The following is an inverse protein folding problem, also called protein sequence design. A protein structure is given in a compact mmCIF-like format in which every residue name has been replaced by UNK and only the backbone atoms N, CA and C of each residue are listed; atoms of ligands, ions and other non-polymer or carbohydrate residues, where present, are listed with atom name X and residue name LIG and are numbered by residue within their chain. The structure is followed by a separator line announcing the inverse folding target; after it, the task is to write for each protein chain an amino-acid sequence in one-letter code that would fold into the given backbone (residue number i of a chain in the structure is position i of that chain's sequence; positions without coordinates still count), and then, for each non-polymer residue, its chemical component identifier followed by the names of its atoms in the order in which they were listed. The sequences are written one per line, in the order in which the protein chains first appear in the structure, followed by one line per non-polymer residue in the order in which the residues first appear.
data_IF_426789361959
#
_entry.id   IF_426789361959
#
_cell.length_a   1.000
_cell.length_b   1.000
_cell.length_c   1.000
_cell.angle_alpha   90.00
_cell.angle_beta   90.00
_cell.angle_gamma   90.00
#
_symmetry.space_group_name_H-M   'P 1'
#
loop_
_entity.id
_entity.type
_entity.pdbx_description
1 polymer ?
#
# COMPACT_ATOMS: atom_id res chain seq x y z
N UNK A 1 16.57 5.89 12.09
CA UNK A 1 15.78 4.79 13.18
C UNK A 1 15.55 5.45 14.40
N UNK A 2 16.46 6.26 14.93
CA UNK A 2 15.66 6.71 16.75
C UNK A 2 14.43 7.38 16.39
N UNK A 3 14.21 8.30 15.33
CA UNK A 3 12.72 9.20 15.79
C UNK A 3 11.56 8.67 15.35
N UNK A 4 11.67 7.15 14.70
CA UNK A 4 10.31 6.15 14.06
C UNK A 4 10.24 5.43 15.74
N UNK A 5 11.37 4.89 16.16
CA UNK A 5 11.55 4.14 17.53
C UNK A 5 10.98 5.34 18.46
N UNK A 6 11.28 6.12 18.07
CA UNK A 6 10.79 7.64 19.78
C UNK A 6 8.99 7.50 19.64
N UNK A 7 9.08 8.09 18.60
CA UNK A 7 7.39 8.06 18.04
C UNK A 7 6.29 6.51 18.30
N UNK A 8 6.98 5.42 18.06
CA UNK A 8 6.50 4.18 18.38
C UNK A 8 6.59 3.51 19.68
N UNK A 9 7.12 4.29 20.26
CA UNK A 9 7.10 3.87 22.27
C UNK A 9 6.30 5.11 22.56
N UNK A 10 6.20 6.35 22.02
CA UNK A 10 5.63 7.45 22.47
C UNK A 10 4.03 7.02 22.59
N UNK A 11 3.52 6.65 21.49
CA UNK A 11 2.53 6.18 21.83
C UNK A 11 1.71 5.00 22.01
N UNK A 12 2.81 4.37 22.24
CA UNK A 12 2.81 3.01 22.72
C UNK A 12 2.53 2.93 24.59
N UNK A 13 2.78 4.19 25.00
CA UNK A 13 2.54 5.02 26.26
C UNK A 13 1.14 5.36 26.24
N UNK A 14 1.28 6.47 25.66
CA UNK A 14 -0.28 7.11 25.24
C UNK A 14 -1.21 5.93 25.48
N UNK A 15 -1.11 4.83 24.77
CA UNK A 15 -2.34 3.92 24.52
C UNK A 15 -2.23 3.41 26.18
N UNK A 16 -1.17 2.83 26.53
CA UNK A 16 -0.92 1.83 27.84
C UNK A 16 -1.68 2.92 28.82
N UNK A 17 -1.34 4.36 29.04
CA UNK A 17 -2.51 5.38 30.28
C UNK A 17 -3.62 5.16 29.88
N UNK A 18 -3.95 5.41 28.22
CA UNK A 18 -5.50 5.39 28.11
C UNK A 18 -6.30 4.62 28.28
N UNK A 19 -5.80 2.97 27.61
CA UNK A 19 -6.68 1.84 27.90
C UNK A 19 -7.55 1.50 29.12
N UNK A 20 -6.91 1.56 30.25
CA UNK A 20 -7.86 1.16 31.42
C UNK A 20 -9.03 2.06 31.46
N UNK A 21 -9.24 3.58 30.98
CA UNK A 21 -10.01 4.32 30.85
C UNK A 21 -11.30 4.12 30.11
N UNK A 22 -10.49 3.67 28.55
CA UNK A 22 -11.32 3.06 27.56
C UNK A 22 -11.84 2.21 27.63
N UNK A 23 -11.26 1.20 28.72
CA UNK A 23 -11.99 -0.17 29.30
C UNK A 23 -13.40 0.59 30.05
N UNK A 24 -12.75 1.15 30.90
CA UNK A 24 -14.48 1.54 32.03
C UNK A 24 -15.56 1.84 31.25
N UNK A 25 -15.22 2.68 30.02
CA UNK A 25 -15.98 3.64 29.29
C UNK A 25 -16.60 2.52 28.54
N UNK A 26 -16.18 1.85 27.58
CA UNK A 26 -16.98 1.50 26.23
C UNK A 26 -17.11 -0.14 26.85
N UNK A 27 -16.68 -0.90 27.93
CA UNK A 27 -16.74 -2.29 27.92
C UNK A 27 -15.82 -3.17 26.59
N UNK A 28 -15.30 -4.14 26.92
CA UNK A 28 -14.33 -4.58 26.04
C UNK A 28 -14.78 -4.67 24.69
N UNK A 29 -16.16 -4.96 24.57
CA UNK A 29 -16.55 -4.64 22.94
C UNK A 29 -16.25 -3.57 22.13
N UNK A 30 -16.31 -2.40 22.89
CA UNK A 30 -16.35 -1.13 22.36
C UNK A 30 -15.09 -0.65 22.12
N UNK A 31 -13.84 -1.43 23.08
CA UNK A 31 -12.54 -1.05 23.32
C UNK A 31 -11.92 -1.25 21.95
N UNK A 32 -12.11 -2.45 21.68
CA UNK A 32 -11.79 -3.29 20.16
C UNK A 32 -12.20 -2.65 19.22
N UNK A 33 -13.95 -2.03 19.39
CA UNK A 33 -14.25 -1.57 18.14
C UNK A 33 -13.71 -0.13 17.64
N UNK A 34 -13.38 0.68 18.81
CA UNK A 34 -12.26 1.83 18.55
C UNK A 34 -11.00 1.59 17.69
N UNK A 35 -10.39 0.71 18.47
CA UNK A 35 -9.16 0.10 17.65
C UNK A 35 -9.10 -0.27 16.15
N UNK A 36 -10.53 -0.68 16.24
CA UNK A 36 -10.50 -1.38 14.83
C UNK A 36 -10.97 -0.31 13.85
N UNK A 37 -11.61 0.68 14.23
CA UNK A 37 -12.07 1.85 13.56
C UNK A 37 -10.73 2.93 12.89
N UNK A 38 -9.50 2.79 14.16
CA UNK A 38 -7.95 3.58 13.52
C UNK A 38 -7.14 2.42 12.97
N UNK A 39 -7.36 0.95 12.69
CA UNK A 39 -7.21 0.44 12.04
C UNK A 39 -7.94 0.96 10.76
N UNK A 40 -8.64 0.74 10.73
CA UNK A 40 -9.67 1.20 8.96
C UNK A 40 -8.68 2.40 8.57
N UNK A 41 -9.15 3.60 9.52
CA UNK A 41 -8.28 5.22 9.20
C UNK A 41 -6.76 4.39 8.25
N UNK A 42 -5.93 4.25 9.25
CA UNK A 42 -4.36 3.53 9.10
C UNK A 42 -4.60 2.71 7.72
N UNK A 43 -5.50 1.77 7.33
CA UNK A 43 -5.53 1.37 6.07
C UNK A 43 -5.48 2.53 4.81
N UNK A 44 -6.62 3.01 4.89
CA UNK A 44 -6.54 4.62 3.68
C UNK A 44 -5.63 5.20 3.49
N UNK A 45 -4.85 5.89 5.07
CA UNK A 45 -3.46 6.60 4.74
C UNK A 45 -2.45 5.69 4.33
N UNK A 46 -2.25 4.24 5.01
CA UNK A 46 -0.93 4.00 4.29
C UNK A 46 -1.23 3.58 2.21
N UNK A 47 -2.56 3.29 2.29
CA UNK A 47 -3.11 3.30 0.78
C UNK A 47 -3.12 4.35 -0.23
N UNK A 48 -3.28 5.29 0.34
CA UNK A 48 -3.04 6.68 -0.36
C UNK A 48 -1.67 7.64 -0.61
N UNK A 49 -1.23 7.21 0.97
CA UNK A 49 0.27 7.99 1.33
C UNK A 49 1.47 7.52 1.31
N UNK A 50 1.58 5.86 1.49
CA UNK A 50 2.39 5.22 1.21
C UNK A 50 2.92 5.04 -0.03
N UNK A 51 3.89 5.03 -0.92
CA UNK A 51 4.46 4.63 -2.09
C UNK A 51 4.91 3.23 -1.76
N UNK A 52 4.67 2.61 -2.45
CA UNK A 52 5.71 1.06 -2.83
C UNK A 52 6.75 1.21 -2.89
N UNK A 53 7.76 0.93 -1.88
CA UNK A 53 9.33 0.96 -1.38
C UNK A 53 9.62 -0.16 -2.00
N UNK A 54 9.32 -1.16 -1.97
CA UNK A 54 9.79 -2.92 -2.18
C UNK A 54 10.37 -3.16 -3.09
N UNK A 55 11.56 -3.95 -3.19
CA UNK A 55 12.72 -3.73 -4.46
C UNK A 55 12.94 -2.86 -4.88
N UNK A 56 13.29 -1.23 -4.63
CA UNK A 56 13.90 -0.46 -5.19
C UNK A 56 15.09 -0.23 -4.98
N UNK A 57 16.27 0.28 -5.49
CA UNK A 57 17.61 0.63 -5.17
C UNK A 57 17.24 2.01 -4.12
N UNK A 58 18.24 2.65 -3.46
CA UNK A 58 17.88 4.21 -3.30
C UNK A 58 18.13 5.28 -3.99
N UNK A 59 18.95 4.93 -5.52
CA UNK A 59 18.32 6.07 -6.33
C UNK A 59 17.12 5.90 -6.94
N UNK A 60 16.25 4.80 -7.26
CA UNK A 60 14.74 4.78 -7.59
C UNK A 60 14.16 5.67 -6.35
N UNK A 61 14.54 4.88 -5.35
CA UNK A 61 13.81 5.33 -4.37
C UNK A 61 13.75 6.99 -4.64
N UNK A 62 14.69 7.63 -4.45
CA UNK A 62 14.81 9.32 -4.77
C UNK A 62 13.37 9.85 -5.61
N UNK A 63 13.83 9.19 -7.19
CA UNK A 63 12.50 8.88 -7.81
C UNK A 63 11.00 9.03 -7.57
N UNK A 64 10.59 7.85 -6.63
CA UNK A 64 9.82 7.74 -6.27
C UNK A 64 9.14 8.56 -5.17
N UNK A 65 9.66 9.16 -4.11
CA UNK A 65 9.74 10.76 -3.47
C UNK A 65 9.97 12.29 -4.56
N UNK A 66 10.38 11.83 -5.31
CA UNK A 66 10.44 13.17 -6.52
C UNK A 66 9.12 13.42 -7.00
N UNK A 67 7.84 12.69 -6.90
CA UNK A 67 6.52 12.75 -7.33
C UNK A 67 5.52 13.13 -6.32
N UNK A 68 4.62 13.85 -6.51
CA UNK A 68 3.91 14.69 -5.48
C UNK A 68 3.08 13.52 -5.03
N UNK A 69 2.65 13.62 -4.00
CA UNK A 69 1.93 12.77 -3.09
C UNK A 69 0.27 12.91 -3.37
N UNK A 70 0.00 13.93 -4.02
CA UNK A 70 -1.26 14.00 -5.15
C UNK A 70 -1.39 13.24 -6.16
N UNK A 71 -0.34 13.15 -6.64
CA UNK A 71 0.01 12.37 -8.39
C UNK A 71 -0.50 10.72 -7.59
N UNK A 72 -0.04 10.61 -6.75
CA UNK A 72 0.20 9.38 -6.68
C UNK A 72 -1.26 8.74 -5.94
N UNK A 73 -1.28 9.82 -4.93
CA UNK A 73 -2.86 9.56 -4.23
C UNK A 73 -4.38 9.08 -5.46
N UNK A 74 -3.88 10.36 -6.47
CA UNK A 74 -4.83 10.70 -7.40
C UNK A 74 -5.18 8.90 -8.54
N UNK A 75 -3.60 8.62 -8.43
CA UNK A 75 -3.30 7.02 -9.16
C UNK A 75 -3.94 5.84 -8.19
N UNK A 76 -4.20 5.89 -7.17
CA UNK A 76 -4.44 4.74 -6.63
C UNK A 76 -6.01 5.04 -5.86
N UNK A 77 -6.67 6.29 -6.42
CA UNK A 77 -7.94 6.33 -6.32
C UNK A 77 -8.69 5.50 -7.69
N UNK A 78 -7.89 5.75 -8.76
CA UNK A 78 -7.92 5.20 -9.88
C UNK A 78 -7.83 3.48 -9.77
N UNK A 79 -7.38 3.00 -9.17
CA UNK A 79 -6.41 1.76 -8.90
C UNK A 79 -7.45 1.32 -7.85
N UNK A 80 -8.21 1.58 -7.00
CA UNK A 80 -8.85 0.57 -5.93
C UNK A 80 -10.03 0.04 -6.64
N UNK A 81 -10.77 1.25 -7.83
CA UNK A 81 -12.36 -0.04 -8.31
C UNK A 81 -11.79 -0.99 -9.22
N UNK A 82 -10.33 -0.56 -9.82
CA UNK A 82 -10.18 -2.00 -10.89
C UNK A 82 -9.47 -3.14 -10.10
N UNK A 83 -9.16 -2.77 -8.76
CA UNK A 83 -8.75 -4.15 -7.88
C UNK A 83 -10.07 -4.56 -7.25
N UNK A 84 -11.14 -3.57 -6.98
CA UNK A 84 -12.11 -4.34 -6.26
C UNK A 84 -12.65 -4.78 -7.77
N UNK A 85 -12.94 -4.80 -8.95
CA UNK A 85 -13.76 -5.38 -10.14
C UNK A 85 -12.31 -6.61 -10.47
N UNK A 86 -11.38 -6.49 -10.32
CA UNK A 86 -10.71 -7.74 -10.03
C UNK A 86 -10.87 -8.67 -9.17
N UNK A 87 -10.39 -8.61 -8.19
CA UNK A 87 -10.55 -9.25 -6.94
C UNK A 87 -11.99 -10.02 -6.04
N UNK A 88 -13.25 -9.26 -6.61
CA UNK A 88 -14.09 -9.29 -5.86
C UNK A 88 -15.19 -9.42 -6.80
N UNK A 89 -15.09 -8.61 -8.22
CA UNK A 89 -16.31 -9.37 -9.61
C UNK A 89 -15.38 -10.45 -10.24
N UNK A 90 -13.86 -10.89 -10.30
CA UNK A 90 -13.00 -11.70 -11.30
C UNK A 90 -13.48 -11.55 -12.64
N UNK A 91 -13.27 -10.34 -12.78
CA UNK A 91 -13.37 -9.87 -14.17
C UNK A 91 -12.14 -9.59 -14.73
N UNK A 92 -11.48 -9.77 -15.65
CA UNK A 92 -10.22 -9.48 -16.21
C UNK A 92 -10.35 -8.02 -16.90
N UNK A 93 -9.42 -7.16 -16.44
CA UNK A 93 -9.67 -5.75 -16.38
C UNK A 93 -8.78 -5.42 -16.64
N UNK A 94 -8.14 -4.75 -18.00
CA UNK A 94 -6.63 -3.85 -18.39
C UNK A 94 -6.37 -3.32 -17.15
N UNK A 95 -5.03 -3.47 -16.99
CA UNK A 95 -3.57 -3.32 -15.99
C UNK A 95 -3.71 -1.44 -16.35
N UNK A 96 -3.28 -0.87 -15.30
CA UNK A 96 -3.37 0.37 -15.29
C UNK A 96 -1.94 0.76 -15.73
N UNK A 97 -1.78 1.88 -16.60
CA UNK A 97 -0.13 2.40 -16.97
C UNK A 97 0.32 2.49 -15.60
N UNK A 98 2.05 2.07 -15.95
CA UNK A 98 3.21 2.09 -14.70
C UNK A 98 2.64 3.28 -14.29
N UNK A 99 3.13 3.77 -13.36
CA UNK A 99 3.31 5.16 -12.63
C UNK A 99 5.04 5.81 -12.92
N UNK A 100 5.79 4.67 -12.73
CA UNK A 100 7.11 5.21 -12.64
C UNK A 100 7.74 4.42 -13.76
N UNK A 101 8.86 4.67 -14.42
CA UNK A 101 9.27 4.98 -15.34
C UNK A 101 10.44 3.43 -15.15
N UNK A 102 10.65 2.90 -14.02
CA UNK A 102 11.54 1.49 -13.42
C UNK A 102 10.53 0.37 -13.62
N UNK A 103 9.27 0.85 -13.39
CA UNK A 103 7.96 -0.27 -13.44
C UNK A 103 7.66 -0.97 -14.88
N UNK A 104 8.03 0.16 -15.58
CA UNK A 104 7.95 0.01 -17.34
C UNK A 104 9.02 -1.03 -18.13
N UNK A 105 10.24 -0.72 -17.07
CA UNK A 105 11.49 -1.65 -17.78
C UNK A 105 11.07 -2.87 -16.85
N UNK A 106 10.88 -3.30 -15.56
CA UNK A 106 10.18 -4.62 -15.34
C UNK A 106 9.38 -5.17 -16.20
N UNK A 107 7.82 -4.27 -16.45
CA UNK A 107 6.96 -5.24 -17.68
C UNK A 107 7.10 -5.23 -18.36
N UNK A 108 8.45 -5.06 -19.31
CA UNK A 108 9.11 -5.09 -20.61
C UNK A 108 9.68 -6.25 -20.53
N UNK A 109 10.92 -6.24 -19.22
CA UNK A 109 11.56 -7.70 -19.21
C UNK A 109 10.55 -8.87 -18.58
N UNK A 110 9.67 -8.61 -18.04
CA UNK A 110 8.54 -10.21 -17.83
C UNK A 110 7.73 -10.32 -19.30
N UNK A 111 7.43 -9.07 -20.30
CA UNK A 111 6.77 -9.85 -21.65
C UNK A 111 7.84 -10.22 -22.27
N UNK A 112 9.13 -9.79 -22.68
CA UNK A 112 10.19 -10.59 -23.44
C UNK A 112 10.89 -11.51 -22.71
N UNK A 113 10.64 -11.84 -21.59
CA UNK A 113 11.17 -13.21 -20.65
C UNK A 113 10.37 -14.34 -21.20
N UNK A 114 8.76 -13.84 -21.02
CA UNK A 114 7.69 -14.84 -21.42
C UNK A 114 7.46 -15.20 -22.87
N UNK A 115 8.14 -14.05 -23.83
CA UNK A 115 8.03 -14.68 -25.30
C UNK A 115 9.16 -15.81 -25.47
N UNK A 116 10.23 -15.35 -24.44
CA UNK A 116 11.65 -16.15 -24.92
C UNK A 116 11.15 -17.50 -24.40
N UNK A 117 10.48 -17.39 -23.09
CA UNK A 117 9.76 -19.48 -22.95
C UNK A 117 8.79 -19.77 -23.54
N UNK A 118 8.39 -19.12 -24.13
CA UNK A 118 6.80 -19.49 -24.99
C UNK A 118 7.51 -20.66 -25.40
N UNK A 119 7.10 -22.06 -25.59
CA UNK A 119 7.49 -23.42 -26.76
C UNK A 119 7.35 -22.70 -27.84
N UNK A 120 8.58 -22.86 -28.76
CA UNK A 120 8.44 -22.79 -30.03
C UNK A 120 7.02 -24.06 -30.19
N UNK A 121 6.08 -23.70 -30.26
CA UNK A 121 4.44 -24.28 -31.21
C UNK A 121 3.93 -23.72 -32.29
N UNK A 122 5.05 -22.87 -33.04
CA UNK A 122 4.64 -22.97 -34.61
C UNK A 122 5.51 -23.67 -35.26
N UNK A 123 4.83 -24.56 -35.47
CA UNK A 123 5.34 -25.65 -36.65
C UNK A 123 3.94 -25.82 -37.44
#
# INVERSE_FOLDING_TARGET
MSFATATCWFFNFVVSITFPRLLNAFKPQGAFGWYAGWNVIGFFLILFFVPETKALSLEELDQVFSVSTRTHAAYQGRAVPLWIKRHILRREVQDQPPLYAHENVISKQAQVQERYNAPDTKA
#
